data_IF_256273679032
#
_entry.id   IF_256273679032
#
_cell.length_a   1.000
_cell.length_b   1.000
_cell.length_c   1.000
_cell.angle_alpha   90.00
_cell.angle_beta   90.00
_cell.angle_gamma   90.00
#
_symmetry.space_group_name_H-M   'P 1'
#
loop_
_entity.id
_entity.type
_entity.pdbx_description
1 polymer ?
#
# COMPACT_ATOMS: atom_id res chain seq x y z
N UNK A 1 21.20 -8.12 4.41
CA UNK A 1 21.65 -6.19 4.05
C UNK A 1 21.70 -6.36 2.66
N UNK A 2 22.66 -7.77 1.87
CA UNK A 2 22.75 -7.49 0.00
C UNK A 2 21.35 -8.45 -0.30
N UNK A 3 20.70 -9.43 -0.02
CA UNK A 3 19.79 -9.57 -0.41
C UNK A 3 18.17 -8.65 -0.20
N UNK A 4 18.08 -7.92 0.56
CA UNK A 4 17.39 -6.77 0.74
C UNK A 4 17.56 -5.63 -0.06
N UNK A 5 18.98 -5.55 -0.30
CA UNK A 5 19.04 -4.01 -1.67
C UNK A 5 19.15 -4.76 -3.18
N UNK A 6 18.79 -6.20 -3.23
CA UNK A 6 18.93 -6.85 -4.45
C UNK A 6 17.56 -7.12 -4.75
N UNK A 7 16.47 -7.31 -3.92
CA UNK A 7 15.09 -7.26 -4.10
C UNK A 7 14.63 -6.38 -4.41
N UNK A 8 14.86 -5.18 -3.16
CA UNK A 8 14.48 -3.20 -3.53
C UNK A 8 14.79 -2.91 -4.80
N UNK A 9 16.09 -3.46 -5.76
CA UNK A 9 16.65 -2.83 -7.02
C UNK A 9 15.89 -3.70 -7.84
N UNK A 10 15.56 -4.69 -7.43
CA UNK A 10 14.79 -5.27 -8.52
C UNK A 10 13.02 -5.12 -8.67
N UNK A 11 12.98 -4.65 -7.61
CA UNK A 11 11.07 -3.91 -7.56
C UNK A 11 11.09 -3.14 -8.74
N UNK A 12 9.36 -3.32 -9.00
CA UNK A 12 8.53 -2.41 -10.31
C UNK A 12 7.97 -1.28 -9.39
N UNK A 13 8.88 -0.42 -9.25
CA UNK A 13 8.28 1.14 -9.24
C UNK A 13 6.88 1.06 -9.98
N UNK A 14 5.71 0.97 -9.07
CA UNK A 14 4.18 1.06 -10.03
C UNK A 14 4.06 2.64 -9.75
N UNK A 15 4.52 3.21 -10.52
CA UNK A 15 3.93 4.84 -10.36
C UNK A 15 2.51 5.13 -10.16
N UNK A 16 1.96 4.32 -10.31
CA UNK A 16 -0.03 4.70 -10.72
C UNK A 16 -0.41 3.83 -9.06
N UNK A 17 0.22 2.80 -9.13
CA UNK A 17 -0.15 2.18 -7.77
C UNK A 17 0.07 3.42 -6.46
N UNK A 18 0.98 3.98 -6.48
CA UNK A 18 1.06 5.38 -5.78
C UNK A 18 -0.01 6.45 -5.67
N UNK A 19 -0.57 6.41 -6.82
CA UNK A 19 -1.59 7.15 -7.23
C UNK A 19 -3.08 6.22 -6.57
N UNK A 20 -3.54 5.61 -7.23
CA UNK A 20 -4.07 4.87 -6.98
C UNK A 20 -4.44 4.78 -4.88
N UNK A 21 -3.47 4.53 -4.02
CA UNK A 21 -3.32 4.64 -2.96
C UNK A 21 -3.59 6.35 -2.26
N UNK A 22 -3.62 7.49 -2.78
CA UNK A 22 -3.60 8.46 -3.00
C UNK A 22 -5.24 9.29 -3.15
N UNK A 23 -5.84 8.53 -3.81
CA UNK A 23 -6.72 8.88 -4.74
C UNK A 23 -8.26 8.51 -3.50
N UNK A 24 -8.38 7.87 -2.84
CA UNK A 24 -9.41 7.44 -1.88
C UNK A 24 -9.43 8.28 -0.90
N UNK A 25 -8.08 9.07 -0.68
CA UNK A 25 -7.69 9.91 0.95
C UNK A 25 -8.11 11.20 0.68
N UNK A 26 -7.96 11.98 -0.68
CA UNK A 26 -7.84 12.91 -1.29
C UNK A 26 -6.53 14.09 -0.96
N UNK A 27 -5.12 12.91 -0.83
CA UNK A 27 -4.17 13.61 -0.57
C UNK A 27 -3.30 13.86 -1.73
N UNK A 28 -4.07 13.36 -2.96
CA UNK A 28 -3.78 13.91 -4.22
C UNK A 28 -3.10 15.42 -5.03
N UNK A 29 -4.77 15.90 -4.08
CA UNK A 29 -4.47 17.49 -4.46
C UNK A 29 -3.40 17.97 -3.35
N UNK A 30 -3.67 18.06 -2.22
CA UNK A 30 -2.19 18.60 -1.32
C UNK A 30 -0.60 18.10 -1.86
N UNK A 31 -0.34 16.99 -2.45
CA UNK A 31 0.69 16.57 -2.78
C UNK A 31 0.61 17.58 -4.51
N UNK A 32 -0.20 17.46 -5.17
CA UNK A 32 0.05 18.50 -6.11
C UNK A 32 0.52 19.74 -6.06
N UNK A 33 -0.27 20.44 -4.71
CA UNK A 33 -0.10 21.43 -4.23
C UNK A 33 1.42 21.84 -3.40
N UNK A 34 1.67 20.73 -3.24
CA UNK A 34 2.59 20.61 -2.16
C UNK A 34 4.39 20.92 -3.56
N UNK A 35 4.26 20.07 -4.39
CA UNK A 35 5.02 20.36 -5.68
C UNK A 35 5.21 21.11 -6.43
N UNK A 36 3.69 21.77 -6.24
CA UNK A 36 3.46 23.41 -6.97
C UNK A 36 4.57 24.39 -6.68
N UNK A 37 4.32 24.43 -5.10
CA UNK A 37 4.85 25.31 -3.93
C UNK A 37 6.08 25.17 -3.92
N UNK A 38 6.79 24.14 -4.05
CA UNK A 38 8.17 23.76 -4.38
C UNK A 38 8.88 24.37 -5.65
N UNK A 39 8.15 23.55 -6.78
CA UNK A 39 8.86 24.52 -8.35
C UNK A 39 8.57 25.96 -7.76
N UNK A 40 7.60 26.54 -7.50
CA UNK A 40 7.36 27.89 -7.40
C UNK A 40 8.03 28.88 -5.97
N UNK A 41 8.97 28.10 -5.54
CA UNK A 41 9.76 28.25 -4.83
C UNK A 41 11.15 28.61 -5.25
N UNK A 42 11.55 27.32 -5.76
CA UNK A 42 12.86 27.11 -6.88
C UNK A 42 12.66 28.29 -7.48
N UNK A 43 11.85 28.29 -8.62
CA UNK A 43 11.75 29.37 -9.83
C UNK A 43 11.66 31.21 -9.04
N UNK A 44 11.16 30.79 -7.78
CA UNK A 44 11.51 32.61 -7.37
C UNK A 44 12.98 32.80 -6.68
N UNK A 45 13.04 31.84 -6.16
CA UNK A 45 14.90 31.66 -5.91
C UNK A 45 15.72 32.61 -6.81
N UNK A 46 15.40 31.59 -8.10
CA UNK A 46 16.28 31.39 -9.12
C UNK A 46 15.98 33.38 -9.97
N UNK A 47 14.72 33.75 -9.93
CA UNK A 47 14.47 35.14 -10.15
C UNK A 47 15.10 36.59 -9.46
N UNK A 48 15.09 35.99 -8.20
CA UNK A 48 15.54 37.08 -7.01
C UNK A 48 17.08 37.00 -7.03
N UNK A 49 17.79 35.98 -7.77
CA UNK A 49 18.97 35.61 -7.73
C UNK A 49 19.71 36.72 -9.43
N UNK A 50 18.41 37.13 -9.86
CA UNK A 50 18.93 37.39 -11.22
C UNK A 50 19.69 38.98 -10.47
N UNK A 51 19.08 39.73 -9.29
CA UNK A 51 18.81 41.14 -9.23
C UNK A 51 19.77 41.14 -7.85
N UNK A 52 20.97 40.03 -7.35
CA UNK A 52 21.95 40.12 -6.58
C UNK A 52 23.21 40.37 -6.97
N UNK A 53 24.17 40.59 -6.70
CA UNK A 53 25.57 40.65 -7.15
C UNK A 53 25.92 39.53 -7.06
N UNK A 54 25.35 38.26 -6.25
CA UNK A 54 26.24 37.20 -6.48
C UNK A 54 25.74 36.00 -7.92
N UNK A 55 24.88 37.24 -8.39
CA UNK A 55 23.58 36.48 -9.51
C UNK A 55 24.46 35.62 -10.94
N UNK A 56 23.82 35.52 -11.77
CA UNK A 56 24.42 35.27 -13.40
C UNK A 56 24.56 36.92 -13.67
N UNK A 57 25.86 37.12 -14.25
CA UNK A 57 26.95 37.96 -15.29
C UNK A 57 26.42 37.70 -16.53
N UNK A 58 26.65 38.65 -17.26
CA UNK A 58 25.91 38.91 -18.85
C UNK A 58 24.86 38.61 -19.01
N UNK A 59 24.97 38.57 -20.78
CA UNK A 59 23.14 38.20 -20.94
C UNK A 59 23.15 37.00 -21.00
N UNK A 60 24.12 36.45 -21.33
CA UNK A 60 23.73 34.81 -21.63
C UNK A 60 23.17 33.87 -20.34
N UNK A 61 23.87 34.51 -19.34
CA UNK A 61 23.50 33.36 -17.71
C UNK A 61 22.24 33.78 -17.48
N UNK A 62 22.16 35.45 -17.36
CA UNK A 62 20.96 35.92 -17.39
C UNK A 62 19.80 35.22 -18.56
N UNK A 63 19.53 35.10 -19.35
CA UNK A 63 18.88 34.37 -20.06
C UNK A 63 18.95 32.72 -19.83
N UNK A 64 19.84 31.99 -19.49
CA UNK A 64 19.67 30.50 -19.06
C UNK A 64 18.50 30.63 -17.76
N UNK A 65 19.19 31.62 -16.92
CA UNK A 65 18.09 31.63 -15.22
C UNK A 65 16.84 32.02 -15.58
N UNK A 66 16.79 33.05 -16.34
CA UNK A 66 15.14 33.12 -16.85
C UNK A 66 14.65 31.65 -17.55
N UNK A 67 15.22 31.71 -18.35
CA UNK A 67 14.44 30.21 -19.47
C UNK A 67 14.57 29.06 -18.21
N UNK A 68 15.01 28.85 -17.30
CA UNK A 68 15.03 27.88 -16.22
C UNK A 68 13.50 28.19 -15.55
N UNK A 69 13.83 29.59 -14.74
CA UNK A 69 12.18 30.11 -14.26
C UNK A 69 10.99 29.72 -15.18
N UNK A 70 11.15 30.13 -16.14
CA UNK A 70 9.65 30.06 -16.91
C UNK A 70 9.26 28.44 -17.05
N UNK A 71 10.74 27.68 -17.37
CA UNK A 71 10.34 26.00 -17.43
C UNK A 71 9.96 25.68 -15.97
N UNK A 72 10.40 26.03 -14.73
CA UNK A 72 9.58 25.66 -13.64
C UNK A 72 8.68 25.94 -13.82
N UNK A 73 7.90 27.76 -13.76
CA UNK A 73 6.46 27.71 -14.29
C UNK A 73 5.71 27.00 -14.46
N UNK A 74 5.88 26.46 -15.85
CA UNK A 74 5.49 25.51 -16.86
C UNK A 74 5.24 24.72 -16.06
N UNK A 75 6.01 23.50 -15.53
CA UNK A 75 5.74 22.86 -14.43
C UNK A 75 4.94 22.87 -13.59
N UNK A 76 5.22 24.17 -12.62
CA UNK A 76 4.17 24.45 -11.66
C UNK A 76 2.61 24.70 -12.04
N UNK A 77 2.75 25.16 -13.13
CA UNK A 77 1.36 26.01 -13.48
C UNK A 77 0.81 23.78 -14.00
N UNK A 78 1.59 23.42 -14.30
CA UNK A 78 0.81 22.06 -14.81
C UNK A 78 0.34 20.98 -13.76
N UNK A 79 0.88 21.01 -12.82
CA UNK A 79 0.83 20.61 -11.12
C UNK A 79 -0.51 21.32 -11.08
N UNK A 80 -0.59 22.02 -10.67
CA UNK A 80 -1.81 23.07 -10.29
C UNK A 80 -2.84 23.02 -10.58
N UNK A 81 -3.14 22.90 -12.54
CA UNK A 81 -4.18 22.81 -13.76
C UNK A 81 -4.63 21.75 -13.72
N UNK A 82 -3.66 20.85 -14.18
CA UNK A 82 -3.86 19.54 -14.55
C UNK A 82 -3.67 18.36 -13.69
N UNK A 83 -4.81 17.01 -13.74
CA UNK A 83 -4.49 16.12 -13.30
C UNK A 83 -2.99 15.44 -13.06
N UNK A 84 -2.99 14.69 -12.31
CA UNK A 84 -1.56 13.95 -12.01
C UNK A 84 -1.04 13.88 -12.93
N UNK A 85 0.50 14.10 -13.63
CA UNK A 85 1.60 13.85 -14.62
C UNK A 85 1.59 12.46 -14.88
N UNK A 86 1.36 12.02 -16.46
CA UNK A 86 2.00 10.94 -16.71
C UNK A 86 3.24 10.40 -16.37
N UNK A 87 3.60 9.35 -16.30
CA UNK A 87 4.96 8.72 -15.70
C UNK A 87 6.16 9.70 -16.57
N UNK A 88 5.96 9.33 -18.26
CA UNK A 88 7.02 10.07 -18.51
C UNK A 88 6.53 11.53 -18.63
N UNK A 89 5.71 12.85 -18.28
CA UNK A 89 5.80 13.64 -17.93
C UNK A 89 6.67 14.14 -16.60
N UNK A 90 6.51 13.46 -15.73
CA UNK A 90 7.21 13.06 -14.67
C UNK A 90 8.83 12.40 -14.78
N UNK A 91 9.36 11.96 -15.40
CA UNK A 91 10.53 11.49 -15.50
C UNK A 91 11.25 13.07 -16.22
N UNK A 92 10.24 13.57 -17.57
CA UNK A 92 10.78 14.96 -17.66
C UNK A 92 11.11 15.82 -16.87
N UNK A 93 10.33 16.12 -16.14
CA UNK A 93 10.04 16.96 -14.91
C UNK A 93 11.45 16.85 -13.52
N UNK A 94 11.84 15.46 -13.82
CA UNK A 94 12.68 15.37 -12.73
C UNK A 94 14.05 15.60 -13.88
N UNK A 95 14.37 15.55 -14.93
CA UNK A 95 15.19 15.58 -15.77
C UNK A 95 15.61 16.90 -16.20
N UNK A 96 14.61 17.51 -16.43
CA UNK A 96 14.47 19.41 -16.36
C UNK A 96 14.93 20.26 -15.49
N UNK A 97 14.52 19.69 -13.95
CA UNK A 97 15.06 20.20 -12.58
C UNK A 97 16.49 19.64 -12.68
N UNK A 98 17.16 18.68 -12.51
CA UNK A 98 18.28 18.45 -12.79
C UNK A 98 19.44 19.48 -13.31
N UNK A 99 18.73 19.35 -14.64
CA UNK A 99 19.50 20.13 -15.43
C UNK A 99 19.60 21.57 -15.40
N UNK A 100 18.02 22.08 -14.70
CA UNK A 100 18.00 23.57 -14.88
C UNK A 100 18.70 24.03 -13.64
N UNK A 101 18.35 23.50 -12.35
CA UNK A 101 19.43 24.24 -11.41
C UNK A 101 20.61 23.74 -11.55
N UNK A 102 21.26 22.99 -11.94
CA UNK A 102 23.16 22.57 -12.25
C UNK A 102 23.08 23.56 -12.85
N UNK A 103 22.26 23.72 -14.14
CA UNK A 103 22.88 24.89 -14.87
C UNK A 103 22.78 26.26 -14.45
N UNK A 104 21.66 26.82 -13.93
CA UNK A 104 21.25 27.96 -13.00
C UNK A 104 22.48 28.29 -12.20
N UNK A 105 22.84 27.12 -10.42
CA UNK A 105 23.79 27.08 -10.07
C UNK A 105 25.47 27.48 -10.79
N UNK A 106 25.40 27.06 -11.91
CA UNK A 106 26.74 27.43 -12.67
C UNK A 106 27.25 28.72 -13.18
N UNK A 107 25.77 29.20 -13.28
CA UNK A 107 25.66 31.16 -14.02
C UNK A 107 26.03 31.55 -12.41
N UNK A 108 25.86 31.22 -11.54
CA UNK A 108 26.20 32.46 -10.16
C UNK A 108 27.80 32.58 -10.33
N UNK A 109 27.98 33.82 -10.09
CA UNK A 109 29.05 34.65 -10.38
C UNK A 109 30.22 34.35 -9.29
N UNK A 110 29.13 33.68 -7.79
CA UNK A 110 29.83 32.98 -6.72
C UNK A 110 30.22 31.85 -6.63
N UNK A 111 31.02 30.91 -7.02
CA UNK A 111 31.14 29.61 -7.20
C UNK A 111 30.92 28.93 -5.47
N UNK A 112 31.28 28.99 -4.66
CA UNK A 112 30.14 28.75 -3.63
C UNK A 112 28.55 29.13 -3.43
N UNK A 113 28.13 30.54 -3.61
CA UNK A 113 26.38 30.19 -3.80
C UNK A 113 25.97 29.25 -4.43
N UNK A 114 26.64 29.28 -5.96
CA UNK A 114 26.61 27.99 -7.02
C UNK A 114 26.10 26.88 -6.65
N UNK A 115 27.62 26.38 -5.53
CA UNK A 115 27.72 25.08 -5.74
C UNK A 115 26.39 24.45 -4.03
N UNK A 116 26.08 25.53 -3.28
CA UNK A 116 25.48 25.77 -2.79
C UNK A 116 23.79 25.31 -2.79
N UNK A 117 23.67 26.71 -4.09
CA UNK A 117 22.70 26.27 -4.60
C UNK A 117 22.01 24.73 -5.24
N UNK A 118 23.07 23.74 -5.45
CA UNK A 118 23.11 22.49 -5.83
C UNK A 118 21.94 21.46 -4.57
N UNK A 119 22.17 22.31 -3.22
CA UNK A 119 21.46 21.51 -2.40
C UNK A 119 19.54 21.73 -2.88
N UNK A 120 19.09 22.42 -3.82
CA UNK A 120 17.94 22.45 -4.17
C UNK A 120 17.33 20.99 -4.77
N UNK A 121 18.77 20.77 -5.33
CA UNK A 121 18.12 19.00 -5.63
C UNK A 121 18.11 17.87 -4.83
N UNK A 122 17.99 18.29 -3.67
CA UNK A 122 17.43 17.38 -2.63
C UNK A 122 15.61 17.40 -2.39
N UNK A 123 15.19 18.48 -3.14
CA UNK A 123 13.57 18.58 -3.72
C UNK A 123 13.51 17.63 -4.73
N UNK A 124 13.97 17.14 -5.39
CA UNK A 124 13.94 16.22 -6.72
C UNK A 124 14.49 14.94 -6.20
N UNK A 125 15.35 14.75 -5.24
CA UNK A 125 15.71 13.55 -4.17
C UNK A 125 14.31 12.78 -3.66
N UNK A 126 13.68 13.74 -3.14
CA UNK A 126 12.48 13.45 -2.15
C UNK A 126 11.60 13.03 -3.21
N UNK A 127 11.30 13.74 -3.68
CA UNK A 127 10.51 13.44 -5.18
C UNK A 127 10.52 12.32 -5.78
N UNK A 128 11.65 12.22 -6.36
CA UNK A 128 12.01 10.54 -6.83
C UNK A 128 12.14 9.43 -5.98
N UNK A 129 12.00 9.72 -4.50
CA UNK A 129 12.24 8.70 -3.64
C UNK A 129 10.84 7.90 -3.83
N UNK A 130 10.10 8.93 -3.45
CA UNK A 130 7.96 8.62 -3.20
C UNK A 130 7.47 8.09 -4.68
N UNK A 131 7.92 8.44 -5.66
CA UNK A 131 7.36 8.64 -6.97
C UNK A 131 8.22 7.80 -8.17
N UNK A 132 9.23 7.54 -8.04
CA UNK A 132 10.06 6.95 -8.53
C UNK A 132 10.71 5.64 -8.19
N UNK A 133 11.13 4.90 -9.04
CA UNK A 133 11.99 3.38 -8.23
C UNK A 133 13.32 3.64 -8.29
N UNK A 134 14.14 2.46 -8.12
CA UNK A 134 15.71 2.61 -7.32
C UNK A 134 16.52 2.76 -8.74
N UNK A 135 15.64 2.63 -9.96
CA UNK A 135 17.17 2.84 -11.32
C UNK A 135 17.04 4.71 -10.97
N UNK A 136 16.05 4.83 -11.48
CA UNK A 136 15.96 6.68 -11.44
C UNK A 136 16.27 7.35 -10.37
N UNK A 137 16.27 6.58 -9.11
CA UNK A 137 17.15 7.19 -8.10
C UNK A 137 18.61 7.27 -7.77
N UNK A 138 19.05 5.99 -8.49
CA UNK A 138 20.40 6.00 -8.74
C UNK A 138 20.96 6.91 -9.74
N UNK A 139 19.96 7.40 -10.97
CA UNK A 139 20.22 7.90 -12.39
C UNK A 139 20.57 9.23 -11.71
N UNK A 140 19.69 9.79 -10.96
CA UNK A 140 19.80 11.33 -9.98
C UNK A 140 20.99 11.19 -9.15
N UNK A 141 21.25 10.16 -8.69
CA UNK A 141 22.11 10.21 -7.18
C UNK A 141 23.45 10.66 -8.46
N UNK A 142 23.67 9.73 -9.65
CA UNK A 142 25.07 10.13 -10.45
C UNK A 142 24.56 11.48 -10.74
N UNK A 143 23.95 12.12 -11.05
CA UNK A 143 23.79 13.42 -11.63
C UNK A 143 24.39 14.21 -10.51
N UNK A 144 23.81 14.29 -9.83
CA UNK A 144 23.97 14.94 -8.29
C UNK A 144 25.73 14.79 -7.75
N UNK A 145 25.77 13.58 -8.23
CA UNK A 145 27.40 13.08 -7.67
C UNK A 145 28.23 14.03 -8.86
N UNK A 146 28.19 13.83 -10.13
CA UNK A 146 29.07 14.20 -11.09
C UNK A 146 29.40 16.05 -10.61
N UNK A 147 27.87 16.39 -10.68
CA UNK A 147 27.49 18.15 -10.56
C UNK A 147 28.12 18.30 -9.63
N UNK A 148 27.99 18.26 -8.14
CA UNK A 148 28.97 18.13 -7.29
C UNK A 148 30.42 18.15 -7.28
N UNK A 149 30.86 17.22 -7.82
CA UNK A 149 32.57 17.03 -7.87
C UNK A 149 33.09 18.07 -9.01
N UNK A 150 32.11 18.42 -9.71
CA UNK A 150 32.16 19.56 -10.57
C UNK A 150 32.43 20.54 -10.35
N UNK A 151 31.51 21.25 -9.22
CA UNK A 151 31.73 22.62 -8.25
C UNK A 151 32.92 22.32 -7.43
N UNK A 152 32.83 21.21 -6.68
CA UNK A 152 34.12 20.80 -6.02
C UNK A 152 35.19 21.37 -6.39
N UNK A 153 35.75 20.78 -7.44
CA UNK A 153 36.76 21.37 -8.36
C UNK A 153 36.93 22.55 -8.62
N UNK A 154 35.65 23.36 -8.87
CA UNK A 154 35.89 24.79 -9.61
C UNK A 154 35.49 25.64 -8.28
N UNK A 155 35.51 25.33 -7.29
CA UNK A 155 35.83 25.98 -5.54
C UNK A 155 37.00 25.56 -5.65
N UNK A 156 37.56 24.43 -5.36
CA UNK A 156 39.14 24.09 -4.70
C UNK A 156 39.76 24.85 -5.70
N UNK A 157 40.16 25.03 -6.85
CA UNK A 157 40.85 25.30 -7.57
C UNK A 157 40.37 26.58 -8.47
N UNK A 158 40.05 26.96 -8.24
CA UNK A 158 39.32 28.33 -8.51
C UNK A 158 40.73 29.67 -8.18
N UNK A 159 40.55 30.73 -9.07
CA UNK A 159 40.99 31.86 -8.73
C UNK A 159 41.55 32.25 -6.77
N UNK A 160 40.47 32.25 -6.37
CA UNK A 160 40.43 32.45 -4.99
C UNK A 160 39.86 31.10 -4.28
N UNK A 161 40.62 30.38 -4.55
CA UNK A 161 40.14 28.73 -4.64
C UNK A 161 40.15 28.35 -2.54
N UNK A 162 39.53 27.74 -2.28
CA UNK A 162 38.94 27.30 -0.97
C UNK A 162 39.10 25.54 -1.02
N UNK A 163 40.17 24.81 -1.00
CA UNK A 163 39.79 23.33 -1.28
C UNK A 163 39.33 22.96 0.40
N UNK A 164 39.75 23.50 1.18
CA UNK A 164 39.13 23.18 2.48
C UNK A 164 37.12 23.26 2.60
N UNK A 165 36.95 24.11 2.06
CA UNK A 165 35.45 24.35 1.82
C UNK A 165 35.08 23.72 0.84
N UNK A 166 35.33 23.10 -0.28
CA UNK A 166 35.00 22.67 -1.14
C UNK A 166 34.63 20.92 -0.79
N UNK A 167 35.66 20.66 -0.07
CA UNK A 167 35.67 19.49 0.68
C UNK A 167 34.58 18.87 1.61
N UNK A 168 34.42 20.29 2.58
CA UNK A 168 33.56 20.21 3.94
C UNK A 168 32.14 20.43 3.05
N UNK A 169 31.71 21.42 2.18
CA UNK A 169 30.64 21.43 1.50
C UNK A 169 30.28 19.84 0.63
N UNK A 170 31.09 19.24 0.14
CA UNK A 170 30.98 18.10 -0.83
C UNK A 170 30.40 16.95 0.38
N UNK A 171 31.08 16.82 1.34
CA UNK A 171 30.68 15.82 2.29
C UNK A 171 29.66 16.16 2.43
N UNK A 172 29.43 17.36 3.36
CA UNK A 172 27.62 18.05 3.65
C UNK A 172 26.60 17.37 3.00
N UNK A 173 26.56 17.94 1.58
CA UNK A 173 26.10 17.66 0.77
C UNK A 173 26.13 16.46 0.38
N UNK A 174 26.57 15.23 -0.03
CA UNK A 174 26.88 13.81 -0.10
C UNK A 174 26.07 12.93 0.85
N UNK A 175 25.73 13.28 1.88
CA UNK A 175 25.04 12.86 2.73
C UNK A 175 23.36 13.04 2.85
N UNK A 176 23.48 14.10 2.50
CA UNK A 176 21.78 14.66 2.46
C UNK A 176 21.05 13.96 0.93
N UNK A 177 22.03 13.84 -0.39
CA UNK A 177 21.35 14.28 -1.39
C UNK A 177 21.64 12.86 -1.89
N UNK A 178 22.61 12.35 -1.47
CA UNK A 178 23.02 10.93 -1.72
C UNK A 178 23.03 9.36 -1.36
N UNK A 179 23.24 9.39 0.17
CA UNK A 179 23.30 8.50 1.50
C UNK A 179 22.11 8.49 1.85
N UNK A 180 20.83 9.79 2.19
CA UNK A 180 20.04 9.78 2.99
C UNK A 180 18.62 8.90 2.05
N UNK A 181 18.90 9.55 0.15
CA UNK A 181 17.72 9.23 -0.37
C UNK A 181 17.22 7.61 -0.39
N UNK A 182 18.03 6.80 -1.05
CA UNK A 182 18.19 5.41 -0.94
C UNK A 182 17.89 4.67 0.29
N UNK A 183 18.39 5.48 1.57
CA UNK A 183 17.93 4.64 2.95
C UNK A 183 16.48 4.97 3.06
N UNK A 184 16.20 6.00 2.77
CA UNK A 184 14.35 6.20 2.58
C UNK A 184 13.39 5.55 1.77
N UNK A 185 13.93 5.23 0.43
CA UNK A 185 12.90 4.52 -0.35
C UNK A 185 13.32 3.42 0.03
N UNK A 186 14.23 2.34 0.45
CA UNK A 186 14.26 0.99 1.08
C UNK A 186 13.34 1.50 2.17
N UNK A 187 13.79 2.46 2.87
CA UNK A 187 12.01 2.04 4.59
C UNK A 187 11.05 2.52 4.03
N UNK A 188 10.48 2.80 2.98
CA UNK A 188 9.31 3.32 2.43
C UNK A 188 9.01 1.94 1.92
N UNK A 189 10.13 1.45 1.28
CA UNK A 189 9.67 -0.02 -0.19
C UNK A 189 9.64 -1.27 1.50
N UNK A 190 9.86 -0.99 2.22
CA UNK A 190 9.94 -1.90 3.33
C UNK A 190 8.24 -2.29 4.23
N UNK A 191 8.39 -0.52 4.23
CA UNK A 191 6.47 -0.61 4.81
C UNK A 191 5.66 -0.99 3.74
N UNK A 192 5.74 -0.81 2.28
CA UNK A 192 4.83 -0.88 1.66
C UNK A 192 4.76 -2.43 1.45
N UNK A 193 6.01 -3.02 0.98
CA UNK A 193 6.21 -4.71 0.97
C UNK A 193 5.16 -5.44 2.27
N UNK A 194 5.35 -4.86 3.23
CA UNK A 194 4.91 -5.40 4.36
C UNK A 194 3.61 -5.24 4.30
N UNK A 195 2.58 -4.33 4.04
CA UNK A 195 1.43 -3.81 3.51
C UNK A 195 0.99 -4.66 2.80
N UNK A 196 1.64 -4.64 1.19
CA UNK A 196 1.11 -5.71 0.17
C UNK A 196 1.18 -7.24 0.31
N UNK A 197 2.39 -7.40 0.94
CA UNK A 197 2.14 -8.73 1.70
C UNK A 197 1.13 -9.45 2.75
N UNK A 198 0.71 -8.14 3.54
CA UNK A 198 -0.60 -8.06 4.26
C UNK A 198 -2.22 -8.78 3.72
N UNK A 199 -1.63 -8.31 1.97
CA UNK A 199 -3.11 -8.70 0.94
C UNK A 199 -3.31 -10.20 0.89
N UNK A 200 -1.97 -10.93 0.66
CA UNK A 200 -2.51 -12.68 0.61
C UNK A 200 -2.19 -13.25 1.90
N UNK A 201 -2.25 -14.43 1.32
CA UNK A 201 -2.27 -15.79 2.35
C UNK A 201 -1.41 -15.92 2.07
N UNK A 202 -0.26 -16.60 3.21
CA UNK A 202 0.95 -16.98 2.69
C UNK A 202 1.05 -18.55 2.83
N UNK A 203 -0.11 -19.00 3.10
CA UNK A 203 -0.12 -20.96 2.74
C UNK A 203 -0.29 -21.57 1.25
N UNK A 204 -1.21 -20.92 1.08
CA UNK A 204 -2.09 -20.71 -0.13
C UNK A 204 -1.72 -20.12 -1.46
N UNK A 205 -0.87 -18.75 -1.05
CA UNK A 205 -0.90 -17.87 -2.38
C UNK A 205 -2.16 -17.04 -2.47
N UNK A 206 -3.20 -17.42 -2.08
CA UNK A 206 -4.55 -16.42 -2.48
C UNK A 206 -4.54 -15.68 -1.95
N UNK A 207 -5.72 -14.61 -2.02
CA UNK A 207 -5.82 -13.14 -1.23
C UNK A 207 -6.05 -13.83 0.09
N UNK A 208 -6.11 -12.82 0.95
CA UNK A 208 -6.82 -12.53 2.24
C UNK A 208 -7.99 -11.72 2.21
N UNK A 209 -8.64 -11.93 3.11
CA UNK A 209 -10.08 -10.93 3.72
C UNK A 209 -10.02 -9.66 2.83
N UNK A 210 -8.50 -9.05 3.47
CA UNK A 210 -8.16 -7.77 3.25
C UNK A 210 -8.19 -7.82 1.53
N UNK A 211 -6.75 -8.83 0.74
CA UNK A 211 -6.92 -8.82 0.01
C UNK A 211 -8.55 -8.92 -1.18
N UNK A 212 -9.20 -9.48 -0.67
CA UNK A 212 -10.81 -9.65 -1.33
C UNK A 212 -11.21 -8.55 -1.73
N UNK A 213 -11.25 -7.65 -0.24
CA UNK A 213 -12.10 -6.43 -0.46
C UNK A 213 -11.67 -5.12 -1.30
N UNK A 214 -10.40 -5.32 -1.31
CA UNK A 214 -9.76 -4.62 -1.78
C UNK A 214 -9.72 -4.53 -3.89
N UNK A 215 -9.54 -6.14 -4.19
CA UNK A 215 -9.64 -6.39 -5.71
C UNK A 215 -10.83 -7.04 -5.80
N UNK A 216 -11.80 -6.90 -5.02
CA UNK A 216 -13.87 -6.86 -5.41
C UNK A 216 -14.25 -5.52 -5.54
N UNK A 217 -13.47 -4.44 -5.38
CA UNK A 217 -13.86 -2.72 -5.64
C UNK A 217 -13.37 -2.64 -7.16
N UNK A 218 -12.50 -3.46 -7.88
CA UNK A 218 -12.11 -3.28 -9.26
C UNK A 218 -12.83 -4.44 -10.09
N UNK A 219 -13.57 -4.82 -9.27
CA UNK A 219 -14.38 -5.72 -10.71
C UNK A 219 -15.23 -4.76 -11.62
N UNK A 220 -14.88 -4.89 -13.17
CA UNK A 220 -15.09 -3.74 -14.33
C UNK A 220 -16.51 -4.35 -14.31
N UNK A 221 -17.73 -3.65 -14.56
CA UNK A 221 -18.79 -4.01 -15.24
C UNK A 221 -18.79 -3.32 -16.73
N UNK A 222 -19.32 -3.79 -17.45
CA UNK A 222 -19.57 -3.02 -19.01
C UNK A 222 -20.65 -2.04 -18.62
N UNK A 223 -20.34 -1.06 -19.01
CA UNK A 223 -21.92 0.07 -19.27
C UNK A 223 -22.88 -0.50 -19.75
N UNK A 224 -23.89 -0.73 -19.55
CA UNK A 224 -25.33 -1.34 -20.32
C UNK A 224 -25.50 -2.56 -19.93
N UNK A 225 -24.39 -3.88 -18.94
CA UNK A 225 -24.63 -4.81 -18.86
C UNK A 225 -26.37 -5.05 -17.58
N UNK A 226 -27.27 -5.13 -18.64
CA UNK A 226 -28.54 -5.83 -18.00
C UNK A 226 -27.89 -7.15 -17.91
N UNK A 227 -28.40 -7.66 -16.32
CA UNK A 227 -28.22 -9.57 -16.84
C UNK A 227 -26.77 -9.65 -16.55
N UNK A 228 -25.78 -9.34 -15.60
CA UNK A 228 -24.83 -9.81 -14.48
C UNK A 228 -25.05 -8.84 -13.37
N UNK A 229 -25.08 -10.11 -12.38
CA UNK A 229 -25.04 -9.91 -10.86
C UNK A 229 -23.54 -9.85 -10.15
N UNK A 230 -23.36 -9.24 -9.19
CA UNK A 230 -22.18 -9.60 -8.10
C UNK A 230 -22.38 -10.81 -7.27
N UNK A 231 -22.07 -12.28 -7.67
CA UNK A 231 -22.15 -13.21 -6.68
C UNK A 231 -20.73 -13.15 -5.81
N UNK A 232 -21.55 -13.49 -4.32
CA UNK A 232 -20.34 -13.80 -3.44
C UNK A 232 -20.49 -15.13 -3.08
N UNK A 233 -19.82 -16.65 -2.92
CA UNK A 233 -19.86 -17.82 -2.56
C UNK A 233 -18.70 -18.22 -1.21
N UNK A 234 -19.20 -18.22 -0.89
CA UNK A 234 -18.24 -18.99 0.89
C UNK A 234 -18.50 -20.27 1.23
N UNK A 235 -17.30 -20.77 1.17
CA UNK A 235 -16.77 -22.27 0.90
C UNK A 235 -16.10 -22.80 2.42
N UNK A 236 -16.50 -23.93 2.66
CA UNK A 236 -15.71 -24.51 4.36
C UNK A 236 -15.54 -25.95 3.96
N UNK A 237 -14.33 -26.10 4.14
CA UNK A 237 -13.90 -27.68 3.65
C UNK A 237 -14.45 -28.74 4.90
N UNK A 238 -15.57 -29.20 4.31
CA UNK A 238 -16.17 -30.71 5.63
C UNK A 238 -14.99 -30.90 6.15
N UNK A 239 -15.50 -31.37 7.73
CA UNK A 239 -15.13 -31.88 8.28
C UNK A 239 -12.83 -31.48 8.33
N UNK A 240 -12.98 -30.70 7.74
CA UNK A 240 -11.19 -30.65 7.59
C UNK A 240 -10.08 -30.75 9.37
N UNK A 241 -10.69 -30.66 10.80
CA UNK A 241 -10.29 -30.77 11.68
C UNK A 241 -10.10 -32.36 11.75
N UNK A 242 -10.91 -33.77 11.01
CA UNK A 242 -10.75 -34.44 11.08
C UNK A 242 -9.13 -35.05 10.56
N UNK A 243 -9.50 -33.94 9.14
CA UNK A 243 -7.90 -34.64 8.39
C UNK A 243 -6.74 -33.96 9.70
N UNK A 244 -6.46 -32.42 9.91
CA UNK A 244 -5.82 -32.48 11.13
C UNK A 244 -5.41 -33.22 11.93
N UNK A 245 -6.73 -33.87 12.31
CA UNK A 245 -6.23 -34.68 14.00
C UNK A 245 -5.88 -35.96 13.13
N UNK A 246 -6.24 -36.91 12.50
CA UNK A 246 -5.85 -38.43 11.91
C UNK A 246 -4.38 -38.01 11.34
N UNK A 247 -4.30 -37.06 10.61
CA UNK A 247 -3.01 -36.77 9.63
C UNK A 247 -1.93 -35.73 9.22
N UNK A 248 -2.31 -34.98 10.62
CA UNK A 248 -1.09 -34.11 10.89
C UNK A 248 -1.62 -32.56 10.28
N UNK A 249 -1.12 -31.41 10.70
CA UNK A 249 -1.42 -30.21 10.30
C UNK A 249 -0.16 -30.13 9.07
N UNK A 250 0.67 -30.48 8.95
CA UNK A 250 1.31 -30.59 7.67
C UNK A 250 0.38 -30.89 6.24
N UNK A 251 -0.42 -32.18 6.57
CA UNK A 251 -1.17 -32.67 5.68
C UNK A 251 -2.38 -31.93 5.51
N UNK A 252 -2.93 -31.28 6.64
CA UNK A 252 -4.09 -30.27 6.69
C UNK A 252 -3.78 -28.83 5.48
N UNK A 253 -2.04 -28.57 5.96
CA UNK A 253 -1.54 -27.58 5.00
C UNK A 253 -1.72 -27.96 3.69
N UNK A 254 -1.34 -29.24 3.15
CA UNK A 254 -1.54 -29.62 1.71
C UNK A 254 -2.55 -29.50 1.23
N UNK A 255 -3.38 -29.94 1.69
CA UNK A 255 -5.20 -29.93 1.82
C UNK A 255 -5.12 -28.39 1.39
N UNK A 256 -5.23 -27.39 1.96
CA UNK A 256 -5.42 -26.43 1.89
C UNK A 256 -5.05 -26.00 0.72
N UNK A 257 -3.64 -26.31 0.18
CA UNK A 257 -2.90 -25.81 -0.93
C UNK A 257 -3.75 -26.21 -2.22
N UNK A 258 -3.91 -27.64 -1.85
CA UNK A 258 -4.64 -28.58 -3.34
C UNK A 258 -5.93 -27.84 -3.45
N UNK A 259 -6.82 -27.91 -2.77
CA UNK A 259 -8.15 -27.26 -3.19
C UNK A 259 -7.90 -25.64 -3.54
N UNK A 260 -7.08 -24.62 -3.07
CA UNK A 260 -6.99 -23.67 -3.62
C UNK A 260 -6.55 -23.67 -5.16
N UNK A 261 -5.82 -24.55 -5.31
CA UNK A 261 -5.25 -25.03 -6.50
C UNK A 261 -6.31 -25.43 -7.63
N UNK A 262 -7.59 -26.38 -6.89
CA UNK A 262 -8.77 -27.04 -7.43
C UNK A 262 -9.55 -25.90 -7.67
N UNK A 263 -10.23 -25.03 -6.71
CA UNK A 263 -10.95 -24.13 -7.04
C UNK A 263 -10.44 -23.05 -7.93
N UNK A 264 -9.34 -22.49 -7.93
CA UNK A 264 -8.74 -22.06 -9.56
C UNK A 264 -8.36 -22.21 -10.27
N UNK A 265 -8.37 -23.65 -10.74
CA UNK A 265 -8.68 -24.08 -12.00
C UNK A 265 -10.23 -23.83 -12.79
N UNK A 266 -10.76 -23.96 -11.73
CA UNK A 266 -12.28 -24.34 -12.46
C UNK A 266 -13.15 -22.94 -12.53
N UNK A 267 -12.24 -21.81 -11.92
CA UNK A 267 -12.91 -19.78 -12.02
C UNK A 267 -12.33 -19.54 -13.05
N UNK A 268 -13.34 -18.68 -13.75
CA UNK A 268 -12.74 -17.63 -14.77
C UNK A 268 -11.53 -16.54 -14.16
N UNK A 269 -10.53 -15.82 -15.16
CA UNK A 269 -10.12 -15.08 -14.47
C UNK A 269 -10.04 -14.01 -14.07
N UNK A 270 -11.32 -13.19 -14.35
CA UNK A 270 -12.18 -12.63 -13.50
C UNK A 270 -12.65 -12.77 -12.54
N UNK A 271 -12.58 -13.83 -11.79
CA UNK A 271 -12.96 -14.21 -10.56
C UNK A 271 -12.36 -13.98 -9.21
N UNK A 272 -12.43 -12.99 -7.87
CA UNK A 272 -11.69 -13.03 -6.99
C UNK A 272 -11.85 -13.94 -5.97
N UNK A 273 -11.06 -14.84 -5.73
CA UNK A 273 -10.89 -15.88 -5.10
C UNK A 273 -9.56 -15.86 -3.57
N UNK A 274 -10.23 -15.93 -2.70
CA UNK A 274 -9.56 -15.29 -1.71
C UNK A 274 -9.68 -16.66 -0.09
N UNK A 275 -8.79 -16.76 0.44
CA UNK A 275 -9.11 -17.70 2.15
C UNK A 275 -9.01 -16.64 3.46
N UNK A 276 -10.32 -16.66 4.14
CA UNK A 276 -10.78 -16.09 4.94
C UNK A 276 -10.49 -16.16 6.61
N UNK A 277 -9.89 -17.48 6.35
CA UNK A 277 -9.66 -18.42 7.99
C UNK A 277 -9.27 -19.69 7.55
N UNK A 278 -9.48 -20.58 8.47
CA UNK A 278 -9.13 -21.79 8.68
C UNK A 278 -8.97 -22.96 7.64
N UNK A 279 -10.42 -22.97 7.51
CA UNK A 279 -10.59 -23.81 5.84
C UNK A 279 -11.56 -23.15 5.33
N UNK A 280 -11.92 -21.98 5.39
CA UNK A 280 -12.69 -21.29 4.58
C UNK A 280 -12.07 -20.24 3.27
N UNK A 281 -13.16 -20.47 2.33
CA UNK A 281 -12.56 -19.24 1.36
C UNK A 281 -13.90 -18.71 0.74
N UNK A 282 -13.21 -17.95 0.27
CA UNK A 282 -14.42 -16.52 -0.09
C UNK A 282 -13.86 -16.06 -1.55
N UNK A 283 -15.33 -17.02 -2.51
CA UNK A 283 -15.35 -16.00 -4.31
C UNK A 283 -16.00 -14.92 -4.59
N UNK A 284 -15.37 -14.26 -5.11
CA UNK A 284 -16.44 -12.84 -5.53
C UNK A 284 -16.50 -13.04 -7.17
N UNK A 285 -17.70 -13.17 -8.06
CA UNK A 285 -17.35 -13.26 -9.00
C UNK A 285 -18.69 -12.20 -9.43
N UNK A 286 -18.68 -11.82 -11.05
CA UNK A 286 -19.51 -10.99 -11.76
C UNK A 286 -20.12 -11.55 -12.97
N UNK A 287 -20.99 -12.47 -12.93
CA UNK A 287 -22.12 -13.34 -13.58
C UNK A 287 -23.44 -13.39 -13.77
N UNK A 288 -24.44 -13.82 -14.80
CA UNK A 288 -25.76 -14.43 -14.25
C UNK A 288 -26.49 -14.65 -13.14
N UNK A 289 -26.82 -14.28 -12.74
CA UNK A 289 -27.66 -15.03 -11.31
C UNK A 289 -27.68 -16.47 -11.61
N UNK A 290 -28.51 -17.08 -12.71
CA UNK A 290 -28.66 -18.08 -13.25
C UNK A 290 -27.46 -19.58 -13.50
N UNK A 291 -26.57 -18.77 -13.38
CA UNK A 291 -25.21 -19.40 -13.46
C UNK A 291 -24.41 -19.95 -12.20
N UNK A 292 -24.76 -19.06 -10.76
CA UNK A 292 -23.83 -19.11 -10.13
C UNK A 292 -24.24 -20.23 -9.08
N UNK A 293 -25.50 -20.92 -9.13
CA UNK A 293 -25.50 -22.23 -8.82
C UNK A 293 -24.41 -23.23 -9.42
N UNK A 294 -24.36 -22.80 -10.93
CA UNK A 294 -23.73 -24.24 -11.67
C UNK A 294 -21.94 -23.98 -11.43
N UNK A 295 -21.79 -22.67 -11.14
CA UNK A 295 -20.18 -22.47 -10.99
C UNK A 295 -19.89 -22.48 -9.24
N UNK A 296 -20.98 -22.60 -8.38
CA UNK A 296 -20.73 -23.18 -7.19
C UNK A 296 -20.20 -25.21 -7.48
N UNK A 297 -21.24 -25.39 -8.25
CA UNK A 297 -21.19 -27.26 -7.82
C UNK A 297 -20.16 -27.56 -9.13
N UNK A 298 -19.82 -26.41 -10.27
CA UNK A 298 -18.34 -26.55 -10.82
C UNK A 298 -16.96 -27.12 -9.31
N UNK A 299 -17.15 -25.74 -8.63
CA UNK A 299 -15.95 -25.85 -7.76
C UNK A 299 -16.24 -27.04 -6.64
N UNK A 300 -17.48 -27.54 -6.64
CA UNK A 300 -17.71 -28.12 -5.45
C UNK A 300 -16.86 -29.56 -5.92
N UNK A 301 -17.55 -30.17 -7.02
CA UNK A 301 -17.21 -30.92 -7.92
C UNK A 301 -15.77 -31.31 -8.21
N UNK A 302 -14.79 -29.81 -8.38
CA UNK A 302 -13.91 -30.05 -8.48
C UNK A 302 -12.99 -30.48 -7.48
N UNK A 303 -13.41 -29.90 -6.26
CA UNK A 303 -12.88 -30.65 -4.81
C UNK A 303 -13.17 -31.94 -4.00
N UNK A 304 -14.39 -32.16 -4.86
CA UNK A 304 -14.58 -33.46 -4.28
C UNK A 304 -13.98 -34.60 -5.44
N UNK A 305 -13.36 -34.15 -6.31
CA UNK A 305 -12.95 -35.23 -7.39
C UNK A 305 -11.44 -35.85 -6.22
N UNK A 306 -11.44 -37.45 -6.75
CA UNK A 306 -10.40 -38.35 -6.44
C UNK A 306 -8.73 -37.51 -6.26
N UNK A 307 -8.28 -37.95 -4.79
CA UNK A 307 -6.98 -38.15 -4.25
C UNK A 307 -7.02 -39.06 -3.76
N UNK A 308 -5.24 -39.40 -3.86
CA UNK A 308 -4.60 -40.38 -3.23
C UNK A 308 -4.86 -40.25 -1.39
N UNK A 309 -4.50 -39.06 -0.91
CA UNK A 309 -4.58 -38.22 0.66
C UNK A 309 -5.87 -37.79 0.91
N UNK A 310 -5.90 -37.74 1.74
CA UNK A 310 -7.11 -36.84 2.75
C UNK A 310 -7.79 -36.11 2.11
N UNK A 311 -8.62 -36.77 1.27
CA UNK A 311 -9.88 -36.72 0.21
C UNK A 311 -11.18 -35.72 1.61
N UNK A 312 -11.42 -34.54 0.80
CA UNK A 312 -12.18 -33.63 1.44
C UNK A 312 -13.57 -33.54 0.52
N UNK A 313 -14.51 -32.59 0.76
CA UNK A 313 -15.69 -32.67 0.70
C UNK A 313 -15.84 -31.04 0.74
N UNK A 314 -16.85 -30.04 -0.22
CA UNK A 314 -17.04 -28.97 0.56
C UNK A 314 -18.00 -28.68 0.77
N UNK A 315 -19.05 -27.82 1.94
CA UNK A 315 -20.32 -26.92 1.89
C UNK A 315 -19.92 -25.42 1.29
N UNK A 316 -21.52 -25.09 0.38
CA UNK A 316 -21.30 -24.06 -0.38
C UNK A 316 -22.28 -23.08 0.17
N UNK A 317 -22.43 -21.99 -0.13
CA UNK A 317 -23.24 -21.07 0.31
C UNK A 317 -22.99 -19.71 -0.86
N UNK A 318 -24.13 -19.51 -1.41
CA UNK A 318 -24.58 -18.68 -2.85
C UNK A 318 -25.01 -17.37 -2.49
N UNK A 319 -24.37 -16.26 -2.33
CA UNK A 319 -25.32 -14.95 -2.05
C UNK A 319 -25.24 -14.33 -3.36
N UNK A 320 -25.98 -13.07 -3.81
CA UNK A 320 -25.53 -12.23 -4.56
C UNK A 320 -26.59 -11.03 -4.80
N UNK A 321 -26.30 -9.86 -5.53
CA UNK A 321 -26.56 -8.64 -5.34
C UNK A 321 -26.83 -8.17 -7.16
N UNK A 322 -27.94 -6.91 -7.63
CA UNK A 322 -28.07 -6.74 -8.66
C UNK A 322 -26.55 -5.83 -9.63
N UNK A 323 -25.94 -6.06 -10.29
CA UNK A 323 -24.69 -4.68 -10.37
C UNK A 323 -24.82 -3.97 -10.69
N UNK A 324 -26.08 -3.07 -10.96
CA UNK A 324 -27.02 -1.83 -10.90
C UNK A 324 -26.84 -1.60 -9.61
N UNK A 325 -27.57 -2.43 -8.58
CA UNK A 325 -27.32 -1.86 -7.04
C UNK A 325 -25.96 -2.39 -6.11
N UNK A 326 -24.72 -2.66 -6.77
CA UNK A 326 -23.70 -3.00 -6.59
C UNK A 326 -22.90 -1.89 -6.57
N UNK A 327 -23.08 -1.24 -8.10
CA UNK A 327 -22.72 0.20 -8.35
C UNK A 327 -22.84 1.40 -7.91
N UNK A 328 -24.35 1.14 -7.31
CA UNK A 328 -25.09 2.35 -6.73
C UNK A 328 -24.44 2.40 -5.29
N UNK A 329 -24.54 1.20 -5.19
CA UNK A 329 -23.43 0.86 -2.97
C UNK A 329 -22.07 0.70 -3.17
N UNK A 330 -21.36 1.06 -4.25
CA UNK A 330 -20.06 1.37 -4.29
C UNK A 330 -19.14 2.38 -3.27
N UNK A 331 -19.67 2.88 -2.90
CA UNK A 331 -19.45 4.06 -1.88
C UNK A 331 -19.25 3.77 -0.04
N UNK A 332 -20.11 2.38 -0.31
CA UNK A 332 -20.40 1.58 1.02
C UNK A 332 -19.60 -0.09 0.62
N UNK A 333 -18.98 -0.36 -0.32
CA UNK A 333 -18.23 -1.12 -1.27
C UNK A 333 -18.14 -2.28 0.28
N UNK A 334 -17.26 -1.77 1.66
CA UNK A 334 -16.89 -2.54 2.71
C UNK A 334 -18.27 -3.75 3.32
N UNK A 335 -19.27 -2.22 3.46
CA UNK A 335 -20.54 -3.05 4.23
C UNK A 335 -21.26 -3.71 3.44
N UNK A 336 -21.11 -3.67 2.18
CA UNK A 336 -22.15 -4.46 1.17
C UNK A 336 -21.53 -5.44 0.97
N UNK A 337 -19.98 -6.10 0.95
CA UNK A 337 -19.30 -7.15 0.89
C UNK A 337 -19.27 -7.80 2.12
N UNK A 338 -19.63 -7.42 3.16
CA UNK A 338 -19.64 -7.64 4.98
C UNK A 338 -21.45 -8.43 4.99
N UNK A 339 -21.94 -7.74 3.94
CA UNK A 339 -23.79 -8.08 4.19
C UNK A 339 -24.03 -9.30 3.09
N UNK A 340 -23.34 -9.31 1.73
CA UNK A 340 -23.00 -10.40 0.90
C UNK A 340 -22.05 -11.50 1.55
N UNK A 341 -21.33 -11.21 2.14
CA UNK A 341 -20.63 -12.52 2.62
C UNK A 341 -21.75 -13.63 4.12
N UNK A 342 -21.80 -12.61 4.54
CA UNK A 342 -23.04 -13.16 5.68
C UNK A 342 -23.62 -13.78 5.34
N UNK A 343 -24.66 -12.76 4.11
CA UNK A 343 -25.73 -13.87 3.71
C UNK A 343 -25.31 -15.55 2.77
N UNK A 344 -23.96 -15.19 1.82
CA UNK A 344 -23.48 -16.89 2.03
C UNK A 344 -23.03 -17.57 2.61
N UNK A 345 -22.82 -17.19 4.30
CA UNK A 345 -22.10 -17.92 5.20
C UNK A 345 -23.52 -18.60 5.96
N UNK A 346 -24.81 -17.97 5.97
CA UNK A 346 -26.18 -18.53 6.26
C UNK A 346 -26.43 -19.75 5.52
N UNK A 347 -26.12 -19.24 4.24
CA UNK A 347 -26.77 -20.47 3.03
C UNK A 347 -25.38 -21.67 3.11
N UNK A 348 -24.33 -21.31 3.31
CA UNK A 348 -23.26 -22.34 3.56
C UNK A 348 -23.16 -23.16 4.64
N UNK A 349 -23.85 -22.48 6.23
CA UNK A 349 -24.64 -23.24 6.98
C UNK A 349 -25.65 -24.30 6.55
N UNK A 350 -26.69 -23.68 5.94
CA UNK A 350 -27.90 -24.65 5.45
C UNK A 350 -26.93 -25.80 4.82
N UNK A 351 -25.99 -25.62 4.11
CA UNK A 351 -25.75 -27.05 3.59
C UNK A 351 -24.79 -27.40 4.37
N UNK A 352 -24.48 -27.13 5.17
CA UNK A 352 -24.31 -28.18 6.22
C UNK A 352 -24.78 -28.88 6.88
N UNK A 353 -26.06 -28.44 7.19
CA UNK A 353 -27.12 -28.96 8.28
C UNK A 353 -28.09 -30.13 7.48
N UNK A 354 -27.92 -29.23 5.56
CA UNK A 354 -28.59 -31.21 4.80
C UNK A 354 -27.35 -32.10 4.51
N UNK A 355 -26.44 -31.72 5.65
CA UNK A 355 -25.57 -33.62 5.23
C UNK A 355 -24.38 -33.31 4.63
N UNK A 356 -23.83 -31.97 4.32
CA UNK A 356 -22.52 -31.52 3.73
C UNK A 356 -22.15 -31.71 1.97
N UNK A 357 -21.25 -31.53 1.72
CA UNK A 357 -21.05 -31.55 0.15
C UNK A 357 -21.93 -31.20 -0.79
N UNK A 358 -22.66 -30.29 -0.72
CA UNK A 358 -23.92 -29.59 -1.24
C UNK A 358 -23.73 -27.98 -1.20
N UNK A 359 -24.87 -27.74 -2.59
CA UNK A 359 -24.19 -25.88 -2.46
C UNK A 359 -25.69 -25.60 -1.90
N UNK A 360 -26.14 -24.56 -1.54
CA UNK A 360 -27.44 -23.65 -1.15
C UNK A 360 -27.25 -22.49 -1.87
N UNK A 361 -27.92 -21.66 -2.18
CA UNK A 361 -28.37 -20.60 -2.54
C UNK A 361 -29.41 -19.41 -1.97
N UNK A 362 -28.82 -18.42 -1.37
CA UNK A 362 -29.51 -17.58 -0.70
C UNK A 362 -29.65 -16.47 -2.07
N UNK A 363 -30.91 -16.60 -3.04
CA UNK A 363 -30.50 -15.35 -4.48
C UNK A 363 -32.03 -14.89 -3.77
N UNK A 364 -31.94 -14.48 -2.73
CA UNK A 364 -33.47 -13.82 -1.98
C UNK A 364 -33.01 -11.84 -2.16
N UNK A 365 -31.78 -11.59 -2.44
CA UNK A 365 -31.32 -9.90 -2.46
C UNK A 365 -30.17 -9.66 -1.35
N UNK A 366 -29.93 -8.66 -1.14
CA UNK A 366 -29.25 -8.59 0.10
C UNK A 366 -29.44 -7.10 0.63
N UNK A 367 -30.02 -7.28 1.52
CA UNK A 367 -30.77 -6.06 2.31
C UNK A 367 -29.33 -5.73 3.30
N UNK A 368 -28.86 -3.69 2.53
CA UNK A 368 -28.12 -3.57 3.06
C UNK A 368 -28.82 -2.67 4.46
N UNK A 369 -27.97 -2.46 5.89
CA UNK A 369 -28.41 -2.17 7.21
C UNK A 369 -28.40 -0.72 6.23
N UNK A 370 -29.92 0.00 7.20
CA UNK A 370 -30.44 1.38 6.58
C UNK A 370 -29.17 2.49 7.19
N UNK A 371 -29.29 3.66 6.88
CA UNK A 371 -27.79 4.48 7.31
C UNK A 371 -28.08 5.09 8.88
N UNK A 372 -29.30 4.56 9.24
CA UNK A 372 -29.68 4.91 10.59
C UNK A 372 -29.10 4.29 11.62
N UNK A 373 -27.77 5.01 12.15
CA UNK A 373 -27.04 4.91 13.05
C UNK A 373 -27.42 3.79 14.45
N UNK A 374 -27.66 2.80 14.36
CA UNK A 374 -27.26 1.74 15.61
C UNK A 374 -26.43 1.04 15.45
N UNK A 375 -25.14 0.37 15.13
CA UNK A 375 -23.78 -0.16 15.33
C UNK A 375 -23.44 0.70 17.11
N UNK A 376 -24.75 -0.26 17.99
CA UNK A 376 -23.61 -0.93 19.59
C UNK A 376 -24.48 -1.87 20.30
N UNK A 377 -25.87 -2.62 19.51
CA UNK A 377 -26.78 -3.26 20.64
C UNK A 377 -27.58 -4.98 20.15
N UNK A 378 -26.93 -5.20 19.02
CA UNK A 378 -27.28 -6.43 18.92
C UNK A 378 -26.31 -7.36 18.86
N UNK A 379 -24.98 -7.09 18.87
CA UNK A 379 -23.85 -8.28 18.93
C UNK A 379 -22.99 -8.86 20.33
N UNK A 380 -24.78 -8.29 21.29
CA UNK A 380 -24.14 -9.05 22.64
C UNK A 380 -25.49 -9.47 23.20
N UNK A 381 -26.57 -9.64 22.53
CA UNK A 381 -27.81 -10.54 23.48
C UNK A 381 -27.86 -12.32 22.69
N UNK A 382 -27.22 -12.63 21.65
CA UNK A 382 -27.20 -14.09 21.50
C UNK A 382 -25.83 -15.09 21.66
N UNK A 383 -25.38 -14.70 22.72
CA UNK A 383 -24.54 -15.82 23.43
C UNK A 383 -25.50 -16.44 24.15
N UNK A 384 -24.92 -17.80 24.22
CA UNK A 384 -25.71 -18.80 25.18
C UNK A 384 -25.51 -18.81 26.47
N UNK A 385 -26.27 -18.64 27.84
CA UNK A 385 -25.96 -17.96 28.84
C UNK A 385 -25.52 -19.71 29.10
N UNK A 386 -24.06 -19.66 29.99
CA UNK A 386 -23.32 -20.67 30.60
C UNK A 386 -23.93 -20.82 31.58
N UNK A 387 -23.95 -22.32 32.41
CA UNK A 387 -24.37 -22.61 33.57
C UNK A 387 -23.83 -21.83 34.63
N UNK A 388 -24.06 -21.11 35.97
CA UNK A 388 -23.30 -20.35 36.72
C UNK A 388 -22.27 -21.61 37.69
N UNK A 389 -20.75 -20.51 37.47
CA UNK A 389 -19.87 -20.74 38.80
C UNK A 389 -20.40 -19.88 39.80
N UNK A 390 -21.04 -20.15 40.81
CA UNK A 390 -20.81 -19.02 42.42
C UNK A 390 -19.93 -19.17 42.50
N UNK A 391 -19.19 -17.83 42.76
CA UNK A 391 -18.36 -17.20 43.67
C UNK A 391 -18.70 -16.35 45.01
N UNK A 392 -18.58 -17.16 45.79
CA UNK A 392 -18.67 -16.65 47.66
C UNK A 392 -17.98 -15.44 47.86
N UNK A 393 -18.58 -14.62 48.70
CA UNK A 393 -17.52 -13.26 48.93
C UNK A 393 -17.35 -13.31 50.75
N UNK A 394 -16.90 -13.61 51.19
CA UNK A 394 -16.91 -13.12 52.56
C UNK A 394 -15.15 -13.33 53.03
N UNK A 395 -15.32 -12.13 54.04
CA UNK A 395 -13.72 -11.76 54.45
C UNK A 395 -12.47 -11.09 53.96
N UNK A 396 -11.92 -10.13 54.52
CA UNK A 396 -12.05 -9.06 55.70
C UNK A 396 -11.02 -8.51 56.20
N UNK A 397 -10.95 -7.76 56.53
CA UNK A 397 -10.10 -6.97 57.30
C UNK A 397 -8.43 -6.64 56.88
N UNK A 398 -7.39 -6.23 56.97
CA UNK A 398 -7.63 -4.59 58.02
C UNK A 398 -6.32 -3.67 57.51
N UNK A 399 -6.46 -2.52 57.81
CA UNK A 399 -5.26 -1.71 57.83
C UNK A 399 -4.09 -1.42 58.45
N UNK A 400 -2.99 -1.43 58.86
CA UNK A 400 -2.54 -0.64 59.24
C UNK A 400 -0.87 -0.05 58.51
N UNK A 401 -1.26 1.32 58.40
CA UNK A 401 0.37 2.14 58.04
C UNK A 401 1.19 2.26 59.58
N UNK A 402 2.36 2.38 59.10
CA UNK A 402 3.88 2.99 59.99
C UNK A 402 4.28 2.59 60.40
N UNK A 403 6.02 2.85 60.23
CA UNK A 403 6.76 3.15 60.95
C UNK A 403 8.46 2.77 60.76
N UNK A 404 9.29 3.22 61.00
CA UNK A 404 10.29 2.99 61.29
C UNK A 404 11.90 2.57 60.47
N UNK A 405 12.51 3.22 59.75
CA UNK A 405 13.89 3.47 60.35
C UNK A 405 15.00 2.90 60.73
N UNK A 406 16.02 3.28 59.90
CA UNK A 406 17.69 2.53 60.09
C UNK A 406 18.12 1.31 59.09
N UNK A 407 19.20 1.40 58.46
CA UNK A 407 20.61 1.60 59.01
C UNK A 407 21.26 2.10 57.33
N UNK A 408 21.95 3.16 57.51
CA UNK A 408 23.53 3.82 56.41
C UNK A 408 23.82 3.46 56.63
N UNK A 409 24.94 3.27 55.56
CA UNK A 409 26.75 3.02 55.41
C UNK A 409 27.48 1.89 56.05
N UNK A 410 28.22 1.09 54.99
CA UNK A 410 29.35 1.12 54.76
C UNK A 410 30.01 0.30 53.61
N UNK A 411 31.38 0.67 53.17
CA UNK A 411 32.16 0.06 52.25
C UNK A 411 32.16 1.34 51.11
N UNK A 412 33.35 2.12 51.14
CA UNK A 412 33.90 3.07 50.32
C UNK A 412 35.27 1.84 50.62
N UNK A 413 36.16 1.16 49.65
CA UNK A 413 37.16 1.21 49.15
C UNK A 413 37.71 0.12 48.29
N UNK A 414 38.05 0.44 46.88
CA UNK A 414 39.38 0.46 46.16
C UNK A 414 39.27 0.93 44.76
#
# INVERSE_FOLDING_TARGET
MLALVREWWTSRADYRWVLDYFEPRSMEQSIRWLVTLCAFALGTVAVVMLFTPAGPHGVIGKTIVGGSAVTGGVFAARWAIYGWPSRRMSILFVACADVGITTVSWQYSDRFVGMYGLNSLVLISLYVVFFHGPRMLAAHSVWVLASATLFAIAVGTGPDGDPALAIAQTIASLVIIVAAPPALQIGFWMVRSDADNSLVDSLTGLLNRRGLYLHAGDLIFPEGSGGVDVVVMVLDLDRFKNVNDEHGHAVGDEVLIRSARRIKSVIRGGAVLSRFGGEEFVLVDVLPRANAEAVAERIRAALAAPVETAPVTVSIGVSCISGSEFVASRHRLPALLDAMVAAADRAMYQAKRLGRDCVVADLSGVDLPSDDGQVHQVALSQLPQGHGFRRDRRSGFERRSGIERRTAADRRTR
#
